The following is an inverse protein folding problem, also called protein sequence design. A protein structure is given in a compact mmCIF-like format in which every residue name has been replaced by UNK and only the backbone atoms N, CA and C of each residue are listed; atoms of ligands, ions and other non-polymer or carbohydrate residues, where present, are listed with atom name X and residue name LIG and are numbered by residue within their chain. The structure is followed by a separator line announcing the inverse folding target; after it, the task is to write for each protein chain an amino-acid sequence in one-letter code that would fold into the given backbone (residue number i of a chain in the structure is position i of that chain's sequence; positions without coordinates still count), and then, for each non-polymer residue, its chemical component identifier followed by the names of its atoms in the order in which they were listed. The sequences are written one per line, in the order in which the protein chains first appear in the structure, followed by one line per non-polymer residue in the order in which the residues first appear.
data_IF_481764732643
#
_entry.id   IF_481764732643
#
_cell.length_a   1.000
_cell.length_b   1.000
_cell.length_c   1.000
_cell.angle_alpha   90.00
_cell.angle_beta   90.00
_cell.angle_gamma   90.00
#
_symmetry.space_group_name_H-M   'P 1'
#
loop_
_entity.id
_entity.type
_entity.pdbx_description
1 polymer ?
#
# COMPACT_ATOMS: atom_id res chain seq x y z
N UNK A 1 43.46 22.62 3.94
CA UNK A 1 42.24 21.98 4.53
C UNK A 1 40.71 22.78 3.92
N UNK A 2 40.77 23.93 4.35
CA UNK A 2 39.70 24.91 2.98
C UNK A 2 39.67 24.15 1.74
N UNK A 3 40.38 23.85 1.02
CA UNK A 3 39.98 23.37 -0.58
C UNK A 3 40.05 21.69 -0.28
N UNK A 4 40.23 20.96 0.24
CA UNK A 4 40.06 19.90 0.24
C UNK A 4 38.42 19.48 0.95
N UNK A 5 38.09 20.27 1.79
CA UNK A 5 36.77 20.32 2.42
C UNK A 5 35.76 20.80 0.90
N UNK A 6 36.42 21.78 0.41
CA UNK A 6 35.00 22.36 -0.67
C UNK A 6 35.51 20.94 -1.63
N UNK A 7 36.09 20.12 -2.11
CA UNK A 7 36.30 18.99 -2.46
C UNK A 7 35.62 18.09 -2.41
N UNK A 8 35.43 17.31 -1.06
CA UNK A 8 34.92 16.48 -0.15
C UNK A 8 32.86 17.13 -0.34
N UNK A 9 33.04 18.09 -0.09
CA UNK A 9 31.20 18.99 -0.45
C UNK A 9 31.05 18.59 -1.71
N UNK A 10 31.60 19.22 -3.03
CA UNK A 10 31.30 18.73 -4.10
C UNK A 10 31.42 17.24 -4.75
N UNK A 11 31.76 16.44 -4.26
CA UNK A 11 31.57 15.14 -4.37
C UNK A 11 30.42 14.64 -3.54
N UNK A 12 30.24 14.98 -2.80
CA UNK A 12 28.62 14.13 -1.82
C UNK A 12 27.68 15.18 -2.46
N UNK A 13 27.66 15.97 -3.35
CA UNK A 13 26.53 16.98 -3.82
C UNK A 13 26.65 15.94 -5.30
N UNK A 14 27.41 15.66 -5.94
CA UNK A 14 27.40 15.17 -7.15
C UNK A 14 26.86 13.69 -6.83
N UNK A 15 27.29 12.89 -5.97
CA UNK A 15 26.98 11.95 -5.47
C UNK A 15 25.39 11.38 -5.43
N UNK A 16 24.88 12.77 -4.44
CA UNK A 16 23.44 12.52 -4.11
C UNK A 16 22.54 13.35 -5.08
N UNK A 17 23.42 13.56 -6.44
CA UNK A 17 22.43 14.23 -7.25
C UNK A 17 22.57 12.95 -8.58
N UNK A 18 23.15 11.95 -8.23
CA UNK A 18 23.17 10.55 -8.85
C UNK A 18 21.17 10.25 -8.88
N UNK A 19 20.73 10.04 -10.17
CA UNK A 19 19.24 9.44 -9.85
C UNK A 19 19.93 8.01 -9.71
N UNK A 20 19.74 7.91 -8.66
CA UNK A 20 19.22 6.42 -7.92
C UNK A 20 18.34 5.81 -8.29
N UNK A 21 18.24 4.53 -8.90
CA UNK A 21 17.13 3.88 -8.99
C UNK A 21 16.19 4.07 -8.32
N UNK A 22 15.12 4.49 -8.55
CA UNK A 22 13.52 4.42 -7.59
C UNK A 22 12.90 3.24 -8.25
N UNK A 23 13.31 1.53 -7.90
CA UNK A 23 12.50 0.63 -8.42
C UNK A 23 11.11 0.73 -7.88
N UNK A 24 10.49 1.22 -8.70
CA UNK A 24 9.01 0.77 -8.47
C UNK A 24 8.87 -0.59 -8.03
N UNK A 25 7.66 -1.66 -7.91
CA UNK A 25 7.26 -2.54 -8.10
C UNK A 25 6.82 -3.22 -9.30
N UNK A 26 6.95 -4.31 -9.51
CA UNK A 26 6.84 -4.62 -11.07
C UNK A 26 5.61 -5.02 -10.94
N UNK A 27 4.76 -5.29 -9.75
CA UNK A 27 3.11 -6.21 -9.99
C UNK A 27 2.83 -5.24 -9.02
N UNK A 28 1.23 -5.15 -8.75
CA UNK A 28 0.63 -5.01 -7.42
C UNK A 28 1.48 -5.82 -6.43
N UNK A 29 1.37 -7.40 -6.57
CA UNK A 29 2.04 -7.97 -5.35
C UNK A 29 3.01 -8.03 -5.04
N UNK A 30 4.01 -7.48 -5.51
CA UNK A 30 5.19 -6.88 -5.09
C UNK A 30 4.92 -5.65 -4.40
N UNK A 31 4.01 -4.37 -4.79
CA UNK A 31 4.23 -3.43 -4.48
C UNK A 31 3.20 -3.54 -2.77
N UNK A 32 1.82 -4.41 -3.05
CA UNK A 32 1.21 -4.51 -2.08
C UNK A 32 1.60 -5.90 -0.73
N UNK A 33 2.66 -6.58 -1.55
CA UNK A 33 3.18 -7.64 -0.74
C UNK A 33 1.98 -8.95 -0.47
N UNK A 34 2.64 -10.40 0.26
CA UNK A 34 1.39 -11.16 0.52
C UNK A 34 0.29 -10.21 1.84
N UNK A 35 -0.90 -10.49 1.11
CA UNK A 35 -2.06 -10.00 2.48
C UNK A 35 -2.57 -11.11 3.08
N UNK A 36 -2.34 -11.76 3.60
CA UNK A 36 -3.35 -12.70 4.82
C UNK A 36 -5.08 -12.01 4.54
N UNK A 37 -5.83 -12.43 4.22
CA UNK A 37 -7.69 -12.04 4.85
C UNK A 37 -7.94 -13.13 5.73
N UNK A 38 -8.40 -12.55 6.94
CA UNK A 38 -9.02 -13.42 8.15
C UNK A 38 -10.19 -13.19 7.88
N UNK A 39 -11.40 -14.25 8.57
CA UNK A 39 -12.36 -14.22 8.57
C UNK A 39 -12.82 -13.45 9.99
N UNK A 40 -13.97 -12.64 10.40
CA UNK A 40 -14.54 -11.98 11.50
C UNK A 40 -15.35 -12.65 12.11
N UNK A 41 -15.82 -13.90 11.63
CA UNK A 41 -16.82 -14.94 11.94
C UNK A 41 -18.41 -14.17 12.49
N UNK A 42 -18.32 -13.14 11.37
CA UNK A 42 -19.69 -12.18 11.67
C UNK A 42 -19.63 -11.56 10.67
N UNK A 43 -21.33 -11.39 9.97
CA UNK A 43 -21.67 -10.75 8.96
C UNK A 43 -21.62 -9.20 9.66
N UNK A 44 -21.80 -8.11 7.98
CA UNK A 44 -21.86 -6.65 8.21
C UNK A 44 -22.71 -6.59 7.32
N UNK A 45 -23.40 -5.57 7.09
CA UNK A 45 -24.03 -4.67 6.17
C UNK A 45 -23.30 -3.83 5.44
N UNK A 46 -23.14 -3.83 4.16
CA UNK A 46 -22.20 -2.63 3.51
C UNK A 46 -23.15 -2.12 2.54
N UNK A 47 -23.06 -0.96 2.30
CA UNK A 47 -23.17 -0.24 1.00
C UNK A 47 -22.73 -0.56 -0.22
N UNK A 48 -23.84 -1.15 -1.12
CA UNK A 48 -22.87 -1.15 -2.61
C UNK A 48 -22.91 -0.42 -3.60
N UNK A 49 -22.17 -0.37 -4.27
CA UNK A 49 -21.86 0.92 -5.63
C UNK A 49 -23.28 1.42 -6.20
N UNK A 50 -24.07 0.39 -6.01
CA UNK A 50 -25.53 1.12 -6.61
C UNK A 50 -26.68 1.26 -5.74
N UNK A 51 -25.66 1.69 -4.13
CA UNK A 51 -26.60 2.30 -3.26
C UNK A 51 -27.76 1.25 -2.70
N UNK A 52 -27.08 0.07 -2.94
CA UNK A 52 -28.19 -1.30 -2.21
C UNK A 52 -27.42 -1.30 -0.69
N UNK A 53 -27.86 -1.72 0.64
CA UNK A 53 -27.55 -2.06 1.38
C UNK A 53 -27.12 -3.75 1.07
N UNK A 54 -26.26 -4.51 1.38
CA UNK A 54 -26.33 -5.78 1.19
C UNK A 54 -25.43 -6.29 2.12
N UNK A 55 -26.01 -7.45 2.55
CA UNK A 55 -25.09 -8.03 3.40
C UNK A 55 -23.87 -9.16 3.46
N UNK A 56 -22.60 -9.32 3.90
CA UNK A 56 -21.29 -9.81 3.49
C UNK A 56 -20.82 -10.37 5.00
N UNK A 57 -20.24 -11.34 4.34
CA UNK A 57 -19.39 -11.77 5.45
C UNK A 57 -18.35 -11.23 5.91
N UNK A 58 -17.67 -10.79 7.24
CA UNK A 58 -16.72 -9.92 7.48
C UNK A 58 -15.51 -10.68 7.23
N UNK A 59 -14.49 -9.63 6.46
CA UNK A 59 -13.08 -10.45 6.30
C UNK A 59 -12.21 -9.00 6.32
N UNK A 60 -11.22 -9.13 6.65
CA UNK A 60 -10.29 -8.04 7.45
C UNK A 60 -9.04 -8.62 7.11
N UNK A 61 -8.19 -7.40 6.51
CA UNK A 61 -6.43 -7.63 6.66
C UNK A 61 -5.99 -7.01 7.61
N UNK A 62 -4.31 -7.44 8.62
CA UNK A 62 -3.74 -6.70 9.53
C UNK A 62 -3.04 -5.89 8.70
N UNK A 63 -3.01 -4.00 8.68
CA UNK A 63 -2.53 -3.29 9.00
C UNK A 63 -1.50 -2.48 9.96
N UNK A 64 -0.04 -2.12 9.37
CA UNK A 64 0.73 -1.44 11.36
C UNK A 64 0.56 -0.20 10.63
N UNK A 65 -0.27 0.56 11.49
CA UNK A 65 -0.35 2.11 11.00
C UNK A 65 1.36 2.46 11.74
N UNK A 66 1.22 4.29 11.22
CA UNK A 66 2.49 5.01 11.45
C UNK A 66 3.11 4.83 13.08
N UNK A 67 1.99 4.37 14.01
CA UNK A 67 2.43 4.29 15.31
C UNK A 67 2.85 2.61 15.74
N UNK A 68 2.62 2.10 14.84
CA UNK A 68 3.30 0.48 15.26
C UNK A 68 2.27 -0.34 15.73
N UNK A 69 0.86 0.30 15.52
CA UNK A 69 -0.02 -0.58 15.96
C UNK A 69 -0.78 -1.00 14.91
N UNK A 70 -1.31 -2.66 15.43
CA UNK A 70 -1.91 -3.61 14.00
C UNK A 70 -3.02 -3.01 14.22
N UNK A 71 -4.14 -2.74 13.16
CA UNK A 71 -5.18 -1.85 12.89
C UNK A 71 -5.57 -2.95 11.61
N UNK A 72 -7.01 -3.59 12.27
CA UNK A 72 -8.10 -4.41 11.36
C UNK A 72 -8.60 -3.05 9.90
N UNK A 73 -8.48 -4.05 8.66
CA UNK A 73 -8.93 -2.86 7.40
C UNK A 73 -9.85 -3.91 7.00
N UNK A 74 -10.81 -3.67 6.52
CA UNK A 74 -11.74 -4.62 5.87
C UNK A 74 -11.54 -4.83 4.47
N UNK A 75 -11.54 -6.46 3.77
CA UNK A 75 -11.29 -6.78 2.91
C UNK A 75 -12.51 -6.94 2.17
N UNK A 76 -12.63 -6.53 1.07
CA UNK A 76 -13.90 -6.24 0.19
C UNK A 76 -13.43 -6.69 -1.43
N UNK A 77 -14.19 -8.13 -2.17
CA UNK A 77 -13.65 -8.35 -3.02
C UNK A 77 -14.77 -7.63 -3.84
N UNK A 78 -14.60 -6.51 -4.28
CA UNK A 78 -15.53 -5.87 -5.42
C UNK A 78 -15.09 -6.54 -6.92
N UNK A 79 -16.17 -7.74 -6.90
CA UNK A 79 -16.39 -7.85 -8.61
C UNK A 79 -16.22 -6.33 -9.33
N UNK A 80 -15.58 -5.92 -9.94
CA UNK A 80 -15.88 -5.15 -11.17
C UNK A 80 -16.36 -5.95 -12.23
N UNK A 81 -17.54 -6.22 -11.99
CA UNK A 81 -18.23 -7.07 -13.30
C UNK A 81 -18.42 -6.06 -14.26
N UNK A 82 -17.11 -6.35 -15.75
CA UNK A 82 -17.09 -5.79 -16.82
C UNK A 82 -17.90 -5.42 -17.23
N UNK A 83 -18.40 -4.21 -17.27
CA UNK A 83 -19.41 -3.24 -18.28
C UNK A 83 -18.89 -3.83 -19.82
N UNK A 84 -19.55 -5.17 -19.80
CA UNK A 84 -18.87 -5.16 -21.60
C UNK A 84 -20.30 -5.38 -22.04
N UNK A 85 -21.23 -4.28 -23.41
CA UNK A 85 -20.08 -3.15 -23.62
C UNK A 85 -22.03 -2.02 -23.46
#
# INVERSE_FOLDING_TARGET
MKKVISLLLTAVLIIGMLPLSAVAASTPEEALGELDIYSGGYSMNYLAVNGKVQTQSYTYFLYENAQGKQQEIPAYCVNPVRLVP
#
